data_IF_618918542168
#
_entry.id   IF_618918542168
#
_cell.length_a   1.000
_cell.length_b   1.000
_cell.length_c   1.000
_cell.angle_alpha   90.00
_cell.angle_beta   90.00
_cell.angle_gamma   90.00
#
_symmetry.space_group_name_H-M   'P 1'
#
loop_
_entity.id
_entity.type
_entity.pdbx_description
1 polymer ?
#
# COMPACT_ATOMS: atom_id res chain seq x y z
N UNK A 1 21.59 24.71 -21.03
CA UNK A 1 20.09 24.05 -20.34
C UNK A 1 20.09 22.83 -21.19
N UNK A 2 20.32 21.69 -20.64
CA UNK A 2 19.45 20.40 -21.23
C UNK A 2 18.06 20.27 -21.33
N UNK A 3 17.66 20.40 -22.44
CA UNK A 3 15.94 20.17 -22.81
C UNK A 3 15.82 19.18 -21.49
N UNK A 4 14.43 18.83 -20.55
CA UNK A 4 14.57 18.27 -20.04
C UNK A 4 13.78 17.48 -21.06
N UNK A 5 14.02 16.13 -21.12
CA UNK A 5 13.63 15.09 -22.07
C UNK A 5 11.98 14.66 -21.36
N UNK A 6 10.82 15.01 -22.09
CA UNK A 6 9.63 14.34 -21.79
C UNK A 6 9.55 12.45 -21.83
N UNK A 7 9.79 12.60 -20.89
CA UNK A 7 9.65 10.75 -20.04
C UNK A 7 7.82 10.53 -20.45
N UNK A 8 8.29 9.34 -21.51
CA UNK A 8 6.89 8.82 -22.01
C UNK A 8 6.78 8.07 -20.93
N UNK A 9 5.43 7.94 -20.64
CA UNK A 9 4.85 7.34 -19.10
C UNK A 9 3.62 6.19 -19.94
N UNK A 10 3.94 4.99 -19.48
CA UNK A 10 2.12 4.48 -19.74
C UNK A 10 2.18 3.32 -18.30
N UNK A 11 1.22 3.09 -17.95
CA UNK A 11 0.39 2.64 -16.58
C UNK A 11 -0.49 1.40 -17.17
N UNK A 12 -0.16 -0.08 -16.48
CA UNK A 12 -1.65 -1.10 -16.76
C UNK A 12 -1.64 -0.99 -15.75
N UNK A 13 -3.30 -0.95 -15.48
CA UNK A 13 -4.28 -1.32 -14.61
C UNK A 13 -5.62 -0.31 -14.03
N UNK A 14 -6.66 -1.35 -13.38
CA UNK A 14 -7.44 0.17 -13.10
C UNK A 14 -8.17 -0.15 -11.78
N UNK A 15 -7.13 -0.35 -10.69
CA UNK A 15 -7.48 -0.24 -9.10
C UNK A 15 -6.99 1.13 -8.94
N UNK A 16 -6.48 1.13 -7.25
CA UNK A 16 -6.55 2.25 -6.88
C UNK A 16 -5.13 2.78 -6.69
N UNK A 17 -4.29 2.26 -6.99
CA UNK A 17 -2.59 2.24 -7.20
C UNK A 17 -2.81 3.08 -8.65
N UNK A 18 -3.31 2.28 -9.72
CA UNK A 18 -2.66 3.03 -10.63
C UNK A 18 -3.65 4.37 -11.05
N UNK A 19 -4.76 4.46 -10.26
CA UNK A 19 -5.56 6.01 -10.28
C UNK A 19 -4.86 6.60 -9.28
N UNK A 20 -4.21 6.47 -8.65
CA UNK A 20 -3.62 7.88 -7.60
C UNK A 20 -2.42 7.51 -8.14
N UNK A 21 -1.55 6.96 -8.84
CA UNK A 21 -0.16 6.89 -9.81
C UNK A 21 -0.27 8.15 -10.86
N UNK A 22 -1.88 7.44 -11.70
CA UNK A 22 -2.48 8.52 -12.67
C UNK A 22 -2.22 10.21 -12.50
N UNK A 23 -3.26 10.09 -11.09
CA UNK A 23 -3.17 11.41 -10.77
C UNK A 23 -2.28 12.30 -10.27
N UNK A 24 -1.04 11.85 -9.33
CA UNK A 24 -0.04 12.36 -9.12
C UNK A 24 1.05 12.92 -10.48
N UNK A 25 1.22 11.85 -10.91
CA UNK A 25 2.20 12.13 -12.15
C UNK A 25 1.09 13.51 -12.87
N UNK A 26 0.32 13.20 -13.09
CA UNK A 26 -0.51 14.50 -14.07
C UNK A 26 -0.70 15.98 -13.05
N UNK A 27 -0.85 15.91 -11.94
CA UNK A 27 -0.31 17.12 -10.93
C UNK A 27 0.71 17.54 -11.38
N UNK A 28 2.57 16.36 -11.40
CA UNK A 28 3.42 16.70 -11.38
C UNK A 28 4.28 16.82 -12.91
N UNK A 29 3.81 17.30 -13.73
CA UNK A 29 3.71 17.60 -15.44
C UNK A 29 4.71 16.43 -15.61
N UNK A 30 3.98 14.75 -15.47
CA UNK A 30 4.61 13.12 -16.08
C UNK A 30 3.13 12.81 -16.29
N UNK A 31 1.98 13.79 -16.62
CA UNK A 31 1.22 13.09 -17.39
C UNK A 31 0.95 11.76 -18.25
N UNK A 32 0.48 10.48 -17.95
CA UNK A 32 0.67 9.51 -18.64
C UNK A 32 0.12 9.78 -19.91
N UNK A 33 1.19 9.06 -21.17
CA UNK A 33 0.92 9.04 -22.56
C UNK A 33 -0.46 7.78 -22.65
N UNK A 34 -0.16 6.72 -21.92
CA UNK A 34 -1.64 6.01 -21.91
C UNK A 34 -1.73 5.30 -20.72
N UNK A 35 -3.45 5.12 -20.40
CA UNK A 35 -3.00 4.20 -19.31
C UNK A 35 -4.19 3.13 -19.88
N UNK A 36 -3.87 1.18 -19.73
CA UNK A 36 -4.20 0.12 -20.09
C UNK A 36 -5.26 -0.06 -19.39
N UNK A 37 -7.15 0.06 -19.14
CA UNK A 37 -7.70 -0.51 -18.64
C UNK A 37 -8.35 -1.57 -19.41
N UNK A 38 -8.94 -2.88 -18.81
CA UNK A 38 -9.36 -3.99 -19.14
C UNK A 38 -10.88 -3.79 -19.21
N UNK A 39 -11.28 -3.18 -18.11
CA UNK A 39 -13.21 -2.76 -18.00
C UNK A 39 -13.15 -1.63 -18.21
N UNK A 40 -13.76 -1.59 -19.35
CA UNK A 40 -14.38 -0.25 -20.38
C UNK A 40 -15.01 1.01 -19.57
N UNK A 41 -15.65 0.81 -18.67
CA UNK A 41 -16.30 0.86 -17.60
C UNK A 41 -15.48 2.05 -16.81
N UNK A 42 -14.17 1.92 -16.49
CA UNK A 42 -13.63 2.70 -15.75
C UNK A 42 -12.97 3.97 -17.22
N UNK A 43 -13.10 4.15 -18.26
CA UNK A 43 -12.34 4.76 -19.17
C UNK A 43 -12.87 6.13 -18.55
N UNK A 44 -13.31 6.98 -18.13
CA UNK A 44 -14.19 8.07 -17.54
C UNK A 44 -13.29 8.61 -16.50
N UNK A 45 -12.83 7.41 -15.94
CA UNK A 45 -12.06 7.70 -14.30
C UNK A 45 -10.78 8.24 -14.36
N UNK A 46 -10.39 7.74 -15.94
CA UNK A 46 -8.76 7.54 -16.07
C UNK A 46 -8.56 8.72 -17.29
N UNK A 47 -9.80 9.14 -17.96
CA UNK A 47 -9.75 10.20 -19.15
C UNK A 47 -8.53 11.33 -18.82
N UNK A 48 -9.02 11.81 -17.60
CA UNK A 48 -8.92 13.14 -17.02
C UNK A 48 -7.36 13.30 -17.21
N UNK A 49 -6.65 12.13 -16.72
CA UNK A 49 -5.05 11.78 -15.87
C UNK A 49 -4.26 11.38 -16.84
N UNK A 50 -4.64 11.15 -18.29
CA UNK A 50 -3.37 10.69 -19.67
C UNK A 50 -4.14 11.24 -20.59
N UNK A 51 -3.22 11.03 -21.69
CA UNK A 51 -3.35 11.14 -23.16
C UNK A 51 -4.28 10.01 -23.39
N UNK A 52 -3.94 8.90 -23.34
CA UNK A 52 -5.14 7.44 -24.09
C UNK A 52 -5.42 6.82 -22.81
N UNK A 53 -6.60 6.84 -23.10
CA UNK A 53 -6.70 5.52 -22.33
C UNK A 53 -7.53 4.32 -23.12
N UNK A 54 -6.59 3.15 -23.30
CA UNK A 54 -6.50 2.02 -24.00
C UNK A 54 -7.17 0.83 -23.50
N UNK A 55 -7.26 -0.13 -24.09
CA UNK A 55 -8.29 -1.43 -23.58
C UNK A 55 -7.29 -2.53 -23.86
N UNK A 56 -6.43 -2.84 -25.13
CA UNK A 56 -5.72 -3.64 -25.15
C UNK A 56 -3.82 -3.19 -25.17
N UNK A 57 -3.01 -4.95 -25.14
CA UNK A 57 -1.82 -4.62 -25.18
C UNK A 57 -1.87 -4.57 -26.22
N UNK A 58 -1.96 -4.78 -27.51
CA UNK A 58 -1.45 -4.05 -28.97
C UNK A 58 -1.81 -3.04 -29.02
N UNK A 59 -2.72 -1.99 -28.27
CA UNK A 59 -2.86 -0.96 -28.59
C UNK A 59 -1.90 0.07 -27.78
N UNK A 60 -1.00 -0.53 -26.93
CA UNK A 60 -0.06 0.27 -26.18
C UNK A 60 1.29 0.47 -27.16
N UNK A 61 1.67 1.68 -27.34
CA UNK A 61 2.83 2.41 -27.95
C UNK A 61 3.90 2.65 -26.96
N UNK A 62 5.08 2.73 -27.81
CA UNK A 62 6.64 2.44 -27.01
C UNK A 62 6.51 3.97 -25.58
N UNK A 63 7.11 3.09 -24.99
CA UNK A 63 7.14 4.23 -23.86
C UNK A 63 8.70 3.95 -22.87
N UNK A 64 8.80 5.19 -22.35
CA UNK A 64 10.50 4.80 -20.99
C UNK A 64 9.93 3.86 -20.58
N UNK A 65 9.16 4.45 -19.76
CA UNK A 65 8.64 3.72 -18.57
C UNK A 65 7.01 3.40 -18.67
N UNK A 66 6.98 1.84 -18.11
CA UNK A 66 5.44 1.41 -17.88
C UNK A 66 5.29 1.03 -16.65
N UNK A 67 4.48 1.23 -16.01
CA UNK A 67 3.71 0.26 -14.67
C UNK A 67 3.11 -0.53 -14.45
N UNK A 68 3.20 -1.45 -14.08
CA UNK A 68 2.08 -2.56 -13.94
C UNK A 68 1.76 -2.69 -12.13
N UNK A 69 0.20 -1.33 -12.43
CA UNK A 69 -0.41 -1.28 -11.12
C UNK A 69 -1.22 -2.21 -10.75
N UNK A 70 -1.32 -3.83 -11.15
CA UNK A 70 -2.35 -4.90 -11.34
C UNK A 70 -2.02 -5.84 -10.21
N UNK A 71 -2.89 -6.81 -9.99
CA UNK A 71 -2.77 -8.05 -9.01
C UNK A 71 -1.03 -8.76 -9.21
N UNK A 72 -0.92 -8.84 -8.37
CA UNK A 72 0.63 -9.95 -8.35
C UNK A 72 0.48 -10.79 -9.04
N UNK A 73 -0.06 -12.03 -8.59
CA UNK A 73 -0.25 -12.69 -10.10
C UNK A 73 0.05 -12.58 -11.20
N UNK A 74 -0.84 -11.44 -11.84
CA UNK A 74 -0.69 -11.12 -13.05
C UNK A 74 0.57 -10.63 -13.63
N UNK A 75 1.24 -9.81 -12.61
CA UNK A 75 2.58 -9.39 -13.44
C UNK A 75 3.45 -10.22 -13.87
N UNK A 76 4.18 -10.92 -13.97
CA UNK A 76 4.98 -12.02 -14.57
C UNK A 76 4.14 -12.35 -15.76
N UNK A 77 3.21 -12.98 -15.74
CA UNK A 77 2.82 -13.07 -17.18
C UNK A 77 2.21 -12.11 -17.77
N UNK A 78 1.83 -10.65 -17.83
CA UNK A 78 1.55 -9.49 -18.12
C UNK A 78 3.19 -8.73 -18.73
N UNK A 79 4.19 -9.30 -17.88
CA UNK A 79 5.59 -8.93 -18.60
C UNK A 79 5.89 -9.69 -19.46
N UNK A 80 5.65 -10.41 -19.80
CA UNK A 80 5.81 -11.63 -20.66
C UNK A 80 5.24 -11.43 -22.15
N UNK A 81 4.09 -11.35 -21.93
CA UNK A 81 3.15 -10.64 -23.21
C UNK A 81 3.35 -9.30 -24.11
N UNK A 82 3.97 -8.11 -22.76
CA UNK A 82 4.52 -6.86 -23.73
C UNK A 82 5.53 -6.75 -24.59
N UNK A 83 5.11 -6.80 -25.46
CA UNK A 83 6.12 -6.32 -27.00
C UNK A 83 6.87 -5.27 -27.35
N UNK A 84 7.03 -4.20 -26.47
CA UNK A 84 7.79 -3.56 -25.90
C UNK A 84 9.34 -3.51 -26.01
N UNK A 85 10.01 -2.69 -26.57
CA UNK A 85 11.70 -3.11 -26.28
C UNK A 85 12.15 -1.25 -26.28
N UNK A 86 13.22 -1.63 -25.33
CA UNK A 86 14.19 -0.65 -24.28
C UNK A 86 13.52 0.23 -23.34
N UNK A 87 12.22 -0.43 -22.74
CA UNK A 87 11.16 0.36 -21.95
C UNK A 87 11.78 -0.45 -20.53
N UNK A 88 11.70 0.54 -19.72
CA UNK A 88 11.74 0.22 -18.16
C UNK A 88 10.28 -0.48 -17.51
N UNK A 89 9.75 -1.68 -17.41
CA UNK A 89 8.92 -2.28 -16.51
C UNK A 89 9.14 -2.52 -15.43
N UNK A 90 8.17 -1.83 -14.43
CA UNK A 90 8.07 -1.82 -13.51
C UNK A 90 7.03 -2.55 -12.57
N UNK A 91 6.71 -2.66 -11.59
CA UNK A 91 5.70 -3.35 -10.58
C UNK A 91 5.47 -2.18 -9.25
N UNK A 92 4.01 -2.24 -8.96
CA UNK A 92 4.06 -1.97 -7.85
C UNK A 92 3.25 -3.00 -6.43
N UNK A 93 3.65 -3.70 -6.64
CA UNK A 93 3.65 -5.14 -5.58
C UNK A 93 5.02 -4.77 -4.63
N UNK A 94 4.34 -4.56 -3.10
CA UNK A 94 5.58 -4.57 -1.94
C UNK A 94 5.71 -6.17 -2.01
N UNK A 95 5.21 -7.24 -2.11
CA UNK A 95 5.26 -8.83 -1.80
C UNK A 95 6.39 -9.34 -3.11
N UNK A 96 6.13 -8.65 -4.52
CA UNK A 96 6.91 -9.46 -5.30
C UNK A 96 8.18 -9.54 -5.19
N UNK A 97 9.15 -9.80 -5.93
CA UNK A 97 10.63 -9.76 -6.17
C UNK A 97 10.70 -9.07 -7.94
N UNK A 98 11.57 -7.66 -7.73
CA UNK A 98 12.04 -6.83 -8.75
C UNK A 98 11.67 -7.32 -9.99
N UNK A 99 12.49 -9.19 -10.48
CA UNK A 99 12.88 -9.40 -11.53
C UNK A 99 11.06 -10.13 -12.05
N UNK A 100 9.91 -9.95 -10.89
CA UNK A 100 8.85 -10.52 -11.47
C UNK A 100 8.34 -9.50 -12.56
N UNK A 101 8.57 -8.38 -13.08
CA UNK A 101 8.71 -7.66 -13.96
C UNK A 101 9.98 -7.70 -15.53
N UNK A 102 10.27 -9.01 -15.46
CA UNK A 102 11.70 -9.08 -16.26
C UNK A 102 10.84 -9.45 -17.34
N UNK A 103 11.37 -9.22 -18.54
CA UNK A 103 11.14 -9.71 -20.15
C UNK A 103 12.76 -9.37 -20.93
N UNK A 104 12.49 -10.08 -21.99
CA UNK A 104 13.76 -10.35 -22.84
C UNK A 104 14.41 -8.88 -23.12
N UNK A 105 13.96 -8.41 -23.85
CA UNK A 105 13.99 -7.09 -24.13
C UNK A 105 13.81 -5.78 -23.43
N UNK A 106 13.80 -5.72 -22.07
CA UNK A 106 13.44 -4.42 -21.40
C UNK A 106 14.00 -4.87 -19.90
N UNK A 107 14.03 -3.38 -19.72
CA UNK A 107 15.05 -3.76 -18.07
C UNK A 107 13.43 -3.75 -17.29
N UNK A 108 13.55 -3.66 -15.89
CA UNK A 108 12.88 -3.99 -14.82
C UNK A 108 13.47 -3.52 -14.04
N UNK A 109 11.57 -3.27 -12.85
CA UNK A 109 12.08 -2.70 -11.49
C UNK A 109 11.03 -2.33 -10.55
N UNK A 110 11.40 -1.97 -9.41
CA UNK A 110 9.63 -1.98 -8.56
C UNK A 110 9.55 -0.32 -8.17
N UNK A 111 8.34 -0.10 -8.22
CA UNK A 111 7.89 1.33 -7.53
C UNK A 111 6.92 0.81 -6.77
N UNK A 112 7.21 0.88 -5.78
CA UNK A 112 6.03 0.73 -4.55
C UNK A 112 6.16 2.31 -3.16
N UNK A 113 4.68 2.92 -3.63
CA UNK A 113 4.54 3.36 -2.96
C UNK A 113 4.31 2.92 -1.47
N UNK A 114 4.66 3.63 -0.63
CA UNK A 114 4.16 2.72 0.99
C UNK A 114 2.86 3.49 1.49
N UNK A 115 1.61 3.14 0.88
CA UNK A 115 0.62 3.62 1.58
C UNK A 115 -0.61 2.93 1.11
N UNK A 116 -1.75 2.94 2.05
CA UNK A 116 -2.94 2.78 1.86
C UNK A 116 -4.03 3.51 0.94
N UNK A 117 -4.22 3.03 -0.27
CA UNK A 117 -4.86 4.18 -1.44
C UNK A 117 -6.61 3.72 -1.52
N UNK A 118 -7.43 4.72 -1.59
CA UNK A 118 -9.02 4.56 -2.02
C UNK A 118 -9.11 5.86 -2.67
N UNK A 119 -9.99 5.09 -3.76
CA UNK A 119 -10.44 6.56 -4.63
C UNK A 119 -11.35 7.65 -3.85
N UNK A 120 -11.85 7.48 -2.90
CA UNK A 120 -12.80 8.23 -2.19
C UNK A 120 -12.16 9.44 -1.25
N UNK A 121 -10.23 8.78 -1.00
CA UNK A 121 -9.32 9.86 -0.83
C UNK A 121 -8.18 9.35 -1.08
N UNK A 122 -8.08 11.34 -1.38
CA UNK A 122 -6.33 11.65 -1.96
C UNK A 122 -5.50 12.24 -1.21
N UNK A 123 -4.27 11.45 -0.96
CA UNK A 123 -3.28 11.59 0.43
C UNK A 123 -2.66 12.58 -0.34
N UNK A 124 -1.88 13.25 0.45
CA UNK A 124 -0.10 14.74 0.03
C UNK A 124 0.41 13.18 -0.07
N UNK A 125 1.25 13.08 -1.31
CA UNK A 125 2.07 12.07 -1.75
C UNK A 125 3.44 13.19 -1.62
N UNK A 126 3.60 13.97 -1.28
CA UNK A 126 5.09 15.04 -0.52
C UNK A 126 5.54 13.82 0.65
N UNK A 127 4.81 13.31 1.71
CA UNK A 127 5.03 12.57 2.85
C UNK A 127 5.01 11.01 2.66
N UNK A 128 4.42 10.63 1.46
CA UNK A 128 4.64 8.93 0.46
C UNK A 128 5.84 8.38 0.71
N UNK A 129 6.31 7.58 1.33
CA UNK A 129 7.59 7.16 1.05
C UNK A 129 7.20 5.97 -0.29
N UNK A 130 8.04 5.98 -1.53
CA UNK A 130 7.90 5.55 -2.66
C UNK A 130 9.39 5.11 -2.60
N UNK A 131 9.41 3.41 -2.18
CA UNK A 131 10.75 2.45 -2.52
C UNK A 131 10.53 1.91 -3.60
N UNK A 132 11.71 2.15 -4.38
CA UNK A 132 12.29 2.20 -5.65
C UNK A 132 13.36 1.18 -6.00
N UNK A 133 13.58 0.13 -6.56
CA UNK A 133 14.77 -0.95 -7.05
C UNK A 133 14.35 -1.10 -8.57
N UNK A 134 15.66 -1.51 -9.67
CA UNK A 134 15.90 -1.57 -10.50
C UNK A 134 16.75 -2.70 -10.88
N UNK A 135 17.22 -3.52 -11.91
CA UNK A 135 18.10 -4.55 -12.35
C UNK A 135 19.10 -3.36 -12.74
N UNK A 136 19.17 -2.14 -13.43
CA UNK A 136 20.38 -1.43 -13.70
C UNK A 136 20.57 -0.16 -13.77
N UNK A 137 21.73 0.06 -13.52
CA UNK A 137 21.76 1.97 -12.70
C UNK A 137 21.00 2.65 -13.79
N UNK A 138 20.76 2.71 -15.12
CA UNK A 138 20.07 3.83 -15.85
C UNK A 138 18.88 3.74 -15.55
N UNK A 139 17.94 2.50 -15.14
CA UNK A 139 16.68 2.28 -14.40
C UNK A 139 16.41 2.97 -13.32
N UNK A 140 17.51 2.76 -12.70
CA UNK A 140 17.40 3.46 -11.13
C UNK A 140 17.76 5.01 -11.27
N UNK A 141 18.42 5.69 -11.73
CA UNK A 141 18.16 6.94 -11.86
C UNK A 141 16.76 7.53 -12.62
N UNK A 142 16.50 6.57 -14.17
CA UNK A 142 15.17 7.05 -14.51
C UNK A 142 14.31 7.06 -13.06
N UNK A 143 13.77 5.48 -12.70
CA UNK A 143 12.84 5.82 -11.13
C UNK A 143 12.88 6.32 -10.19
N UNK A 144 14.44 7.09 -9.93
CA UNK A 144 14.90 8.15 -8.81
C UNK A 144 14.01 9.73 -9.37
N UNK A 145 14.40 10.19 -10.78
CA UNK A 145 13.82 10.84 -11.40
C UNK A 145 12.37 11.11 -11.49
N UNK A 146 11.72 10.32 -11.84
CA UNK A 146 10.05 10.19 -11.49
C UNK A 146 9.75 10.11 -10.59
N UNK A 147 10.39 9.39 -9.48
CA UNK A 147 9.84 9.37 -7.73
C UNK A 147 10.09 10.86 -7.50
N UNK A 148 10.85 11.40 -7.69
CA UNK A 148 11.58 12.62 -7.13
C UNK A 148 10.78 14.00 -7.43
N UNK A 149 9.91 13.42 -8.95
CA UNK A 149 8.89 14.81 -8.93
C UNK A 149 7.52 14.17 -7.74
N UNK A 150 7.19 13.18 -7.44
CA UNK A 150 6.00 13.01 -7.22
C UNK A 150 6.33 12.84 -5.42
N UNK A 151 7.10 12.81 -4.70
CA UNK A 151 7.45 12.97 -3.35
C UNK A 151 8.95 13.83 -3.07
N UNK A 152 9.10 14.17 -1.75
CA UNK A 152 10.43 14.21 -1.10
C UNK A 152 11.01 13.19 -0.62
N UNK A 153 10.40 12.12 -0.15
CA UNK A 153 10.73 10.60 0.30
C UNK A 153 11.03 9.40 -0.68
N UNK A 154 12.04 9.44 -1.59
CA UNK A 154 12.34 8.43 -2.20
C UNK A 154 13.20 7.24 -1.28
N UNK A 155 13.07 6.16 -1.52
CA UNK A 155 13.88 5.23 -0.47
C UNK A 155 14.28 4.30 -1.68
N UNK A 156 16.05 3.88 -1.57
CA UNK A 156 16.19 2.74 -2.17
C UNK A 156 15.96 1.66 -1.29
N UNK A 157 15.42 0.57 -2.17
CA UNK A 157 15.71 -0.79 -1.17
C UNK A 157 15.61 -1.69 -2.00
N UNK A 158 15.60 -2.79 -1.05
CA UNK A 158 16.20 -4.43 -2.11
C UNK A 158 14.36 -5.18 -1.62
N UNK A 159 14.55 -6.75 -2.43
CA UNK A 159 13.32 -7.38 -1.77
C UNK A 159 13.04 -7.87 -0.63
N UNK A 160 14.10 -7.91 0.24
CA UNK A 160 13.73 -8.47 1.83
C UNK A 160 13.04 -6.85 1.88
N UNK A 161 13.89 -5.89 2.09
CA UNK A 161 13.29 -4.60 2.79
C UNK A 161 11.78 -4.51 2.37
N UNK A 162 11.37 -4.68 1.10
CA UNK A 162 10.38 -3.80 0.66
C UNK A 162 9.53 -5.08 1.49
N UNK A 163 9.86 -6.31 1.04
CA UNK A 163 8.23 -7.26 1.55
C UNK A 163 8.49 -7.26 3.01
N UNK A 164 9.58 -7.09 3.99
CA UNK A 164 9.32 -6.95 5.70
C UNK A 164 8.28 -5.43 5.64
N UNK A 165 8.59 -4.28 5.17
CA UNK A 165 7.61 -2.85 5.20
C UNK A 165 6.39 -3.28 4.59
N UNK A 166 6.11 -4.10 3.71
CA UNK A 166 4.78 -4.81 3.41
C UNK A 166 4.30 -5.25 4.38
N UNK A 167 4.82 -6.31 5.07
CA UNK A 167 4.30 -7.59 6.03
C UNK A 167 3.76 -6.16 7.27
N UNK A 168 4.78 -5.20 7.43
CA UNK A 168 4.53 -4.61 8.84
C UNK A 168 3.54 -3.61 8.14
N UNK A 169 3.10 -3.46 6.97
CA UNK A 169 2.01 -2.20 6.75
C UNK A 169 0.91 -3.10 6.76
N UNK A 170 0.73 -4.20 6.81
CA UNK A 170 -0.58 -4.81 6.94
C UNK A 170 -1.05 -4.43 8.37
N UNK A 171 0.25 -5.15 9.40
CA UNK A 171 -0.22 -5.09 10.69
C UNK A 171 -0.77 -3.22 11.23
N UNK A 172 -0.12 -2.32 10.38
CA UNK A 172 -0.37 -1.05 11.18
C UNK A 172 -1.49 -0.25 9.77
N UNK A 173 -2.14 -1.15 8.58
CA UNK A 173 -2.95 -0.66 8.16
C UNK A 173 -4.55 -2.03 8.03
N UNK A 174 -3.84 -2.56 7.51
CA UNK A 174 -5.27 -3.58 7.21
C UNK A 174 -5.96 -4.13 8.56
N UNK A 175 -4.68 -4.66 9.06
CA UNK A 175 -5.12 -5.11 10.34
C UNK A 175 -6.10 -4.24 11.42
N UNK A 176 -5.38 -3.18 11.49
CA UNK A 176 -6.03 -1.86 12.06
C UNK A 176 -7.42 -1.99 11.93
N UNK A 177 -7.89 -1.87 10.58
CA UNK A 177 -8.79 -1.35 9.88
C UNK A 177 -10.04 -2.75 10.00
N UNK A 178 -9.48 -3.89 10.10
CA UNK A 178 -10.37 -4.67 10.46
C UNK A 178 -10.58 -4.94 12.06
N UNK A 179 -9.73 -4.25 12.83
CA UNK A 179 -10.05 -4.13 14.13
C UNK A 179 -10.98 -2.88 14.61
N UNK A 180 -10.66 -1.83 13.78
CA UNK A 180 -12.06 -0.58 13.76
C UNK A 180 -13.10 -1.41 13.06
N UNK A 181 -13.56 -1.95 12.48
CA UNK A 181 -14.94 -2.74 11.91
C UNK A 181 -15.46 -3.58 12.30
N UNK A 182 -14.70 -4.81 13.30
CA UNK A 182 -15.04 -5.40 14.18
C UNK A 182 -15.73 -4.84 15.26
N UNK A 183 -15.02 -3.46 15.67
CA UNK A 183 -15.77 -2.56 17.16
C UNK A 183 -16.89 -1.81 16.61
N UNK A 184 -17.10 -1.53 15.10
CA UNK A 184 -18.64 -0.88 14.73
C UNK A 184 -19.09 -1.89 14.94
N UNK A 185 -18.74 -3.13 14.37
CA UNK A 185 -20.24 -4.16 14.12
C UNK A 185 -20.49 -4.85 15.39
N UNK A 186 -19.64 -4.55 16.89
CA UNK A 186 -19.95 -5.19 17.90
C UNK A 186 -21.17 -3.99 18.66
N UNK A 187 -20.64 -2.35 18.30
CA UNK A 187 -21.34 -1.54 18.66
C UNK A 187 -22.91 -0.99 18.43
N UNK A 188 -22.52 -1.50 16.83
CA UNK A 188 -24.30 -1.41 15.97
C UNK A 188 -25.45 -2.68 16.73
N UNK A 189 -24.20 -3.50 16.97
CA UNK A 189 -25.34 -4.97 17.77
C UNK A 189 -25.57 -4.27 19.75
N UNK A 190 -25.12 -3.29 19.94
CA UNK A 190 -25.46 -2.71 21.40
C UNK A 190 -25.76 -1.54 21.02
N UNK A 191 -26.72 -1.37 19.54
CA UNK A 191 -27.25 0.36 19.76
C UNK A 191 -26.35 1.44 19.54
N UNK A 192 -25.16 1.42 19.79
CA UNK A 192 -24.05 2.17 20.50
C UNK A 192 -23.63 2.71 19.57
N UNK A 193 -23.67 4.29 18.69
CA UNK A 193 -22.92 5.06 18.03
C UNK A 193 -21.09 4.41 18.28
N UNK A 194 -20.85 4.19 16.61
CA UNK A 194 -19.05 4.33 16.51
C UNK A 194 -18.45 5.53 16.58
N UNK A 195 -19.14 6.41 15.91
CA UNK A 195 -18.47 8.21 16.25
C UNK A 195 -18.10 7.83 17.57
N UNK A 196 -18.38 7.75 18.93
CA UNK A 196 -17.49 8.26 20.35
C UNK A 196 -16.56 7.43 20.05
N UNK A 197 -15.68 6.38 19.29
CA UNK A 197 -14.31 6.33 19.43
C UNK A 197 -13.61 6.74 18.57
N UNK A 198 -14.09 7.45 17.68
CA UNK A 198 -13.31 8.48 16.70
C UNK A 198 -11.98 9.43 17.54
N UNK A 199 -12.03 9.77 18.10
CA UNK A 199 -11.44 10.37 19.21
C UNK A 199 -10.47 9.62 19.67
N UNK A 200 -10.74 8.35 20.73
CA UNK A 200 -9.53 7.16 20.92
C UNK A 200 -9.04 6.72 19.58
N UNK A 201 -9.14 6.25 18.24
CA UNK A 201 -8.72 6.11 17.37
C UNK A 201 -7.32 7.21 16.78
N UNK A 202 -8.19 8.57 17.02
CA UNK A 202 -7.29 9.78 16.80
C UNK A 202 -5.76 9.78 17.48
N UNK A 203 -6.17 9.42 18.71
CA UNK A 203 -5.42 9.63 19.75
C UNK A 203 -4.26 8.72 20.07
N UNK A 204 -4.85 7.19 19.58
CA UNK A 204 -4.00 6.07 19.39
C UNK A 204 -3.15 6.10 18.83
N UNK A 205 -3.80 6.80 17.37
CA UNK A 205 -2.33 6.38 15.71
C UNK A 205 -1.51 7.68 16.21
N UNK A 206 -1.83 8.95 17.02
CA UNK A 206 -0.85 10.02 17.24
C UNK A 206 -0.14 9.32 18.23
N UNK A 207 -0.17 8.49 19.27
CA UNK A 207 0.56 8.19 20.30
C UNK A 207 1.28 7.18 19.52
N UNK A 208 1.25 6.66 18.45
CA UNK A 208 2.19 5.42 17.62
C UNK A 208 3.11 6.28 16.88
N UNK A 209 2.66 7.44 16.62
CA UNK A 209 3.62 8.15 15.78
C UNK A 209 5.09 8.84 16.69
N UNK A 210 3.96 9.71 17.78
CA UNK A 210 4.59 10.47 19.00
C UNK A 210 5.69 10.07 19.78
N UNK A 211 5.27 8.78 20.31
CA UNK A 211 6.12 7.99 21.36
C UNK A 211 6.81 6.65 21.16
N UNK A 212 7.52 6.22 22.19
CA UNK A 212 7.41 4.58 22.43
C UNK A 212 6.08 3.92 22.55
N UNK A 213 5.82 3.23 21.49
CA UNK A 213 5.28 2.23 21.23
C UNK A 213 4.97 1.19 22.58
N UNK A 214 5.85 0.98 22.72
CA UNK A 214 5.70 -0.15 23.77
C UNK A 214 5.82 -0.05 25.66
N UNK A 215 6.09 1.56 25.82
CA UNK A 215 5.66 2.72 27.16
C UNK A 215 4.50 3.04 27.07
N UNK A 216 4.09 3.43 25.68
CA UNK A 216 2.67 4.04 25.75
C UNK A 216 1.50 2.72 25.62
N UNK A 217 2.05 1.62 25.84
CA UNK A 217 0.72 0.48 25.77
C UNK A 217 -0.02 0.55 26.98
N UNK A 218 -1.59 0.62 27.16
CA UNK A 218 -2.67 0.34 28.00
C UNK A 218 -3.26 -0.38 28.07
N UNK A 219 -3.96 -1.08 28.58
CA UNK A 219 -4.94 -1.66 28.90
C UNK A 219 -5.22 -2.68 30.08
N UNK A 220 -6.23 -3.70 30.08
CA UNK A 220 -5.92 -4.93 31.22
C UNK A 220 -5.48 -5.96 31.03
N UNK A 221 -5.00 -6.37 29.78
CA UNK A 221 -3.75 -6.93 29.43
C UNK A 221 -2.33 -6.26 30.13
N UNK A 222 -1.87 -5.38 29.85
CA UNK A 222 -0.45 -5.17 30.66
C UNK A 222 -0.75 -4.83 31.66
N UNK A 223 -2.10 -4.79 32.51
CA UNK A 223 -2.00 -4.71 34.04
C UNK A 223 -2.51 -6.08 35.16
N UNK A 224 -2.34 -6.57 34.29
CA UNK A 224 -2.63 -7.87 34.74
C UNK A 224 -3.89 -8.24 35.11
N UNK A 225 -5.03 -7.25 34.37
CA UNK A 225 -6.32 -7.28 34.94
C UNK A 225 -7.42 -8.31 34.31
N UNK A 226 -6.98 -9.72 34.88
CA UNK A 226 -7.42 -10.88 34.60
C UNK A 226 -9.08 -10.98 34.74
N UNK A 227 -9.66 -10.19 35.55
CA UNK A 227 -11.34 -9.72 36.37
C UNK A 227 -11.50 -8.90 34.97
N UNK A 228 -11.34 -7.82 34.67
CA UNK A 228 -11.73 -7.24 33.62
C UNK A 228 -11.51 -7.94 31.82
N UNK A 229 -10.33 -8.86 32.09
CA UNK A 229 -10.48 -9.73 30.43
C UNK A 229 -11.37 -10.55 31.02
N UNK A 230 -12.06 -11.50 31.58
CA UNK A 230 -13.42 -12.49 31.44
C UNK A 230 -14.67 -11.51 31.97
N UNK A 231 -14.73 -10.68 32.20
CA UNK A 231 -15.88 -9.85 31.71
C UNK A 231 -16.14 -8.62 30.44
N UNK A 232 -14.83 -8.60 30.00
CA UNK A 232 -15.04 -8.67 28.54
C UNK A 232 -15.45 -10.39 27.47
N UNK A 233 -14.56 -11.39 27.73
CA UNK A 233 -14.94 -12.46 27.42
C UNK A 233 -16.07 -12.86 27.23
N UNK A 234 -17.33 -12.58 29.07
CA UNK A 234 -18.72 -13.03 29.34
C UNK A 234 -19.11 -12.09 28.02
N UNK A 235 -19.32 -10.87 28.03
CA UNK A 235 -19.78 -9.65 27.19
C UNK A 235 -19.70 -10.43 25.64
N UNK A 236 -18.86 -10.99 25.19
CA UNK A 236 -18.49 -11.94 23.39
C UNK A 236 -18.87 -12.93 23.56
N UNK A 237 -19.69 -13.29 24.25
CA UNK A 237 -20.13 -14.74 24.50
C UNK A 237 -20.77 -14.97 23.42
N UNK A 238 -21.83 -14.14 22.53
CA UNK A 238 -22.49 -14.52 21.30
C UNK A 238 -21.59 -14.57 19.80
N UNK A 239 -20.48 -13.54 20.17
CA UNK A 239 -19.57 -13.51 18.89
C UNK A 239 -18.40 -13.97 19.26
N UNK A 240 -18.22 -15.71 18.45
CA UNK A 240 -17.27 -16.13 19.08
C UNK A 240 -15.80 -15.95 17.97
N UNK A 241 -15.62 -14.83 17.08
CA UNK A 241 -14.74 -14.38 16.26
C UNK A 241 -14.64 -13.98 17.17
N UNK A 242 -14.53 -12.90 17.52
CA UNK A 242 -14.25 -11.97 18.17
C UNK A 242 -13.84 -12.14 19.37
N UNK A 243 -14.25 -13.33 20.16
CA UNK A 243 -13.36 -13.90 20.98
C UNK A 243 -11.92 -14.23 20.85
N UNK A 244 -11.97 -15.22 19.69
CA UNK A 244 -10.31 -15.81 19.10
C UNK A 244 -9.45 -14.54 18.94
N UNK A 245 -9.69 -13.50 18.34
CA UNK A 245 -9.08 -11.88 18.27
C UNK A 245 -8.91 -11.69 19.50
N UNK A 246 -9.61 -11.03 20.37
CA UNK A 246 -9.00 -10.67 22.11
C UNK A 246 -8.25 -11.48 22.66
N UNK A 247 -8.56 -12.65 22.21
CA UNK A 247 -7.94 -13.70 23.39
C UNK A 247 -6.18 -13.27 22.65
N UNK A 248 -5.87 -13.89 21.32
CA UNK A 248 -4.62 -14.04 21.09
C UNK A 248 -3.87 -12.39 20.99
N UNK A 249 -5.25 -11.56 20.99
CA UNK A 249 -4.34 -9.77 21.20
C UNK A 249 -3.72 -9.82 23.04
N UNK A 250 -4.44 -10.43 23.54
CA UNK A 250 -4.52 -10.14 25.38
C UNK A 250 -3.19 -11.17 25.58
N UNK A 251 -3.37 -12.10 24.82
CA UNK A 251 -1.92 -13.04 25.32
C UNK A 251 -0.95 -12.40 24.98
N UNK A 252 -0.81 -11.82 23.53
CA UNK A 252 0.65 -10.70 22.78
C UNK A 252 1.11 -9.95 23.57
N UNK A 253 -0.29 -9.31 24.00
CA UNK A 253 0.25 -7.88 24.92
C UNK A 253 0.65 -8.33 26.55
N UNK A 254 0.21 -9.37 27.20
CA UNK A 254 0.17 -9.75 28.25
C UNK A 254 1.70 -10.30 27.91
N UNK A 255 2.17 -11.33 27.31
CA UNK A 255 3.85 -11.82 27.47
C UNK A 255 4.81 -10.74 26.92
N UNK A 256 4.23 -9.89 26.26
CA UNK A 256 5.16 -8.69 25.86
C UNK A 256 5.59 -8.38 27.21
N UNK A 257 5.09 -8.19 27.95
CA UNK A 257 4.95 -7.14 29.59
C UNK A 257 5.48 -7.99 30.42
N UNK A 258 5.05 -9.50 30.57
CA UNK A 258 5.13 -10.14 31.70
C UNK A 258 5.51 -11.03 31.05
N UNK A 259 7.07 -11.52 30.94
CA UNK A 259 7.59 -11.74 29.86
C UNK A 259 7.85 -13.32 31.17
N UNK A 260 7.69 -14.65 30.89
CA UNK A 260 7.85 -15.73 32.26
C UNK A 260 9.35 -15.49 32.57
N UNK A 261 9.70 -15.78 33.59
CA UNK A 261 11.13 -15.89 34.56
C UNK A 261 11.96 -16.90 34.32
N UNK A 262 11.67 -17.77 33.08
CA UNK A 262 12.20 -18.57 32.72
C UNK A 262 12.92 -18.88 31.11
N UNK A 263 12.57 -17.70 30.75
CA UNK A 263 13.28 -17.92 29.32
C UNK A 263 14.76 -17.03 29.08
#
# INVERSE_FOLDING_TARGET
>A
MEQSKNIKIAIIGGGNVAYHLARVFTSNALKPDQILVRNKLLRESFEPFCNSVIHTLQQLDSCDILFLAVNDDAVSELSKQIKLKNTLIVHTSGSLNADAAASTDNSYGVFYPLQTFSKARFPDFNEIPVFIQAGDDNSLELLKLVAGKITKNVQLSDDHIRKSLHIAAVFVSNFSHALFALAEDFLKAETVSFAHLHPLIKETASKAVETDLYQSQTGPARRNDFRTIENHLKMLAQHPEKIEIYKILTSYIHHKYHPDKNE
#
